data_IF_359446306761
#
_entry.id   IF_359446306761
#
_cell.length_a   1.000
_cell.length_b   1.000
_cell.length_c   1.000
_cell.angle_alpha   90.00
_cell.angle_beta   90.00
_cell.angle_gamma   90.00
#
_symmetry.space_group_name_H-M   'P 1'
#
loop_
_entity.id
_entity.type
_entity.pdbx_description
1 polymer ?
#
# COMPACT_ATOMS: atom_id res chain seq x y z
N UNK A 1 28.22 7.06 -15.52
CA UNK A 1 27.03 6.05 -15.95
C UNK A 1 27.35 5.38 -15.34
N UNK A 2 26.05 5.09 -14.45
CA UNK A 2 25.85 3.80 -13.47
C UNK A 2 24.96 2.95 -14.54
N UNK A 3 25.56 1.83 -15.27
CA UNK A 3 24.53 0.48 -15.69
C UNK A 3 23.53 0.22 -14.90
N UNK A 4 22.39 0.74 -14.70
CA UNK A 4 21.41 0.19 -13.82
C UNK A 4 21.48 -1.42 -14.46
N UNK A 5 22.09 -2.68 -13.60
CA UNK A 5 21.67 -3.59 -14.04
C UNK A 5 20.39 -4.61 -13.46
N UNK A 6 19.18 -3.49 -13.28
CA UNK A 6 17.83 -4.27 -13.13
C UNK A 6 17.07 -4.75 -14.11
N UNK A 7 17.29 -6.25 -13.76
CA UNK A 7 16.32 -7.13 -14.62
C UNK A 7 15.53 -7.14 -14.52
N UNK A 8 14.68 -6.57 -15.68
CA UNK A 8 13.03 -6.54 -15.35
C UNK A 8 12.66 -7.99 -15.15
N UNK A 9 11.13 -8.77 -14.15
CA UNK A 9 10.87 -9.76 -13.86
C UNK A 9 10.44 -10.27 -15.85
N UNK A 10 10.87 -11.75 -16.06
CA UNK A 10 10.83 -11.82 -17.57
C UNK A 10 9.18 -12.57 -17.55
N UNK A 11 8.55 -12.88 -18.45
CA UNK A 11 6.90 -13.08 -18.60
C UNK A 11 6.44 -14.39 -17.75
N UNK A 12 7.61 -15.24 -17.42
CA UNK A 12 7.05 -16.58 -16.46
C UNK A 12 6.85 -15.82 -15.30
N UNK A 13 8.18 -15.37 -14.98
CA UNK A 13 8.09 -14.71 -13.48
C UNK A 13 6.77 -13.64 -12.95
N UNK A 14 6.98 -12.66 -14.10
CA UNK A 14 5.73 -11.78 -14.35
C UNK A 14 4.56 -12.36 -14.27
N UNK A 15 4.28 -14.23 -14.94
CA UNK A 15 2.56 -14.03 -14.43
C UNK A 15 2.57 -14.93 -13.29
N UNK A 16 3.32 -15.18 -12.70
CA UNK A 16 3.26 -16.23 -11.38
C UNK A 16 2.93 -15.11 -10.60
N UNK A 17 3.96 -13.34 -10.47
CA UNK A 17 3.44 -12.97 -9.26
C UNK A 17 2.25 -12.17 -10.16
N UNK A 18 1.69 -11.94 -11.38
CA UNK A 18 0.19 -11.63 -11.66
C UNK A 18 -1.06 -12.17 -10.75
N UNK A 19 -0.91 -13.86 -10.85
CA UNK A 19 -1.39 -14.95 -10.30
C UNK A 19 -1.66 -14.61 -8.90
N UNK A 20 -0.48 -14.19 -8.08
CA UNK A 20 -0.66 -14.25 -6.90
C UNK A 20 -1.59 -13.12 -6.22
N UNK A 21 -1.22 -11.85 -6.98
CA UNK A 21 -1.95 -10.67 -6.72
C UNK A 21 -3.58 -10.82 -7.48
N UNK A 22 -4.02 -11.21 -8.50
CA UNK A 22 -4.92 -11.31 -9.52
C UNK A 22 -6.06 -12.37 -8.29
N UNK A 23 -5.30 -13.61 -7.27
CA UNK A 23 -6.40 -14.38 -7.14
C UNK A 23 -6.46 -15.57 -8.28
N UNK A 24 -6.00 -15.61 -9.43
CA UNK A 24 -6.37 -16.68 -10.85
C UNK A 24 -5.22 -17.34 -10.83
N UNK A 25 -5.61 -18.54 -11.09
CA UNK A 25 -4.86 -20.16 -11.38
C UNK A 25 -4.50 -19.86 -12.93
N UNK A 26 -5.27 -19.23 -14.01
CA UNK A 26 -4.96 -19.35 -15.51
C UNK A 26 -4.54 -17.85 -16.07
N UNK A 27 -3.47 -18.23 -17.28
CA UNK A 27 -3.27 -16.88 -17.64
C UNK A 27 -4.38 -16.34 -18.40
N UNK A 28 -5.44 -17.00 -18.96
CA UNK A 28 -6.40 -15.91 -19.54
C UNK A 28 -7.37 -15.31 -18.77
N UNK A 29 -6.97 -15.90 -17.26
CA UNK A 29 -7.70 -15.19 -16.24
C UNK A 29 -7.47 -14.05 -15.80
N UNK A 30 -6.09 -14.33 -15.95
CA UNK A 30 -5.22 -13.20 -15.37
C UNK A 30 -4.70 -12.14 -16.20
N UNK A 31 -4.64 -12.02 -17.49
CA UNK A 31 -5.25 -11.53 -18.92
C UNK A 31 -6.28 -10.70 -18.49
N UNK A 32 -7.14 -11.33 -18.60
CA UNK A 32 -9.01 -10.62 -18.33
C UNK A 32 -8.65 -9.58 -16.90
N UNK A 33 -8.38 -10.28 -16.23
CA UNK A 33 -8.51 -9.62 -14.89
C UNK A 33 -7.34 -7.97 -15.23
N UNK A 34 -6.35 -7.76 -15.96
CA UNK A 34 -5.86 -6.60 -16.40
C UNK A 34 -6.38 -6.00 -17.57
N UNK A 35 -7.40 -6.43 -17.89
CA UNK A 35 -8.23 -5.71 -18.97
C UNK A 35 -7.75 -5.95 -20.29
N UNK A 36 -7.06 -7.19 -20.41
CA UNK A 36 -6.29 -7.48 -21.84
C UNK A 36 -7.45 -8.71 -22.44
N UNK A 37 -7.33 -9.08 -23.98
CA UNK A 37 -7.67 -10.34 -24.14
C UNK A 37 -6.75 -11.21 -23.84
N UNK A 38 -7.53 -12.53 -23.49
CA UNK A 38 -6.44 -13.70 -23.52
C UNK A 38 -5.69 -14.20 -24.66
N UNK A 39 -6.14 -13.88 -25.65
CA UNK A 39 -4.81 -14.23 -27.06
C UNK A 39 -3.96 -13.54 -26.46
N UNK A 40 -3.44 -12.03 -25.90
CA UNK A 40 -2.32 -11.14 -25.76
C UNK A 40 -1.08 -12.26 -24.96
N UNK A 41 -1.37 -13.09 -24.02
CA UNK A 41 -0.58 -13.96 -23.71
C UNK A 41 0.10 -15.07 -24.75
N UNK A 42 -0.63 -15.44 -24.94
CA UNK A 42 0.09 -16.35 -26.47
C UNK A 42 0.97 -15.75 -27.75
N UNK A 43 0.28 -14.55 -28.00
CA UNK A 43 1.43 -13.54 -28.91
C UNK A 43 2.66 -13.18 -27.34
N UNK A 44 2.60 -12.49 -26.78
CA UNK A 44 3.88 -12.51 -25.34
C UNK A 44 4.53 -13.75 -25.34
N UNK A 45 4.40 -14.82 -25.16
CA UNK A 45 4.73 -16.34 -25.19
C UNK A 45 5.56 -16.50 -26.42
N UNK A 46 4.59 -16.10 -27.45
CA UNK A 46 5.56 -16.78 -28.80
C UNK A 46 6.63 -15.80 -28.63
N UNK A 47 6.46 -14.47 -29.00
CA UNK A 47 7.34 -13.40 -28.95
C UNK A 47 8.17 -12.91 -27.65
N UNK A 48 8.15 -14.30 -26.70
CA UNK A 48 9.20 -14.42 -25.92
C UNK A 48 9.39 -12.40 -25.11
N UNK A 49 8.11 -12.28 -24.91
CA UNK A 49 8.44 -10.38 -25.05
C UNK A 49 7.47 -10.01 -24.43
N UNK A 50 7.62 -9.32 -23.12
CA UNK A 50 5.98 -8.59 -22.41
C UNK A 50 6.09 -7.00 -22.80
N UNK A 51 4.65 -6.78 -22.89
CA UNK A 51 4.51 -5.33 -23.03
C UNK A 51 4.57 -4.91 -21.87
N UNK A 52 5.38 -4.34 -21.05
CA UNK A 52 4.99 -3.51 -19.19
C UNK A 52 4.21 -2.75 -19.55
N UNK A 53 4.09 -1.79 -20.42
CA UNK A 53 3.52 -0.70 -20.12
C UNK A 53 1.59 -1.16 -19.95
N UNK A 54 1.34 -2.17 -21.05
CA UNK A 54 0.15 -2.85 -20.49
C UNK A 54 -0.24 -3.25 -19.44
N UNK A 55 0.36 -3.98 -18.83
CA UNK A 55 0.63 -4.76 -17.55
C UNK A 55 0.62 -3.51 -16.19
N UNK A 56 1.71 -2.18 -16.64
CA UNK A 56 1.80 -1.10 -15.67
C UNK A 56 -0.13 -0.61 -15.52
N UNK A 57 -0.41 -0.29 -16.62
CA UNK A 57 -1.97 0.21 -17.16
C UNK A 57 -2.96 -0.79 -16.24
N UNK A 58 -2.69 -2.15 -16.39
CA UNK A 58 -3.59 -3.31 -16.08
C UNK A 58 -3.55 -3.10 -14.31
N UNK A 59 -2.47 -2.90 -13.79
CA UNK A 59 -2.15 -2.70 -12.20
C UNK A 59 -2.46 -1.79 -11.63
N UNK A 60 -2.32 -0.61 -12.15
CA UNK A 60 -2.97 0.46 -11.98
C UNK A 60 -4.52 0.78 -11.96
N UNK A 61 -5.22 0.41 -12.95
CA UNK A 61 -6.35 -0.11 -12.46
C UNK A 61 -7.38 -0.77 -11.55
N UNK A 62 -6.01 -1.48 -11.28
CA UNK A 62 -6.75 -2.72 -10.34
C UNK A 62 -6.05 -1.75 -8.57
N UNK A 63 -5.56 -0.62 -8.85
CA UNK A 63 -4.84 -0.41 -7.36
C UNK A 63 -3.76 -0.90 -6.76
N UNK A 64 -2.70 -1.87 -7.29
CA UNK A 64 -2.05 -2.67 -7.27
C UNK A 64 -0.67 -1.19 -7.34
N UNK A 65 0.35 -1.56 -6.40
CA UNK A 65 1.47 -1.07 -6.45
C UNK A 65 2.25 -1.37 -7.41
N UNK A 66 3.28 -1.17 -8.07
CA UNK A 66 4.13 -1.39 -9.25
C UNK A 66 5.60 -2.14 -8.88
N UNK A 67 5.69 -1.72 -7.30
CA UNK A 67 6.88 -1.90 -6.71
C UNK A 67 6.72 -3.63 -6.57
N UNK A 68 5.87 -3.76 -6.10
CA UNK A 68 4.94 -5.65 -5.41
C UNK A 68 5.82 -6.18 -6.94
N UNK A 69 5.53 -5.79 -7.99
CA UNK A 69 5.59 -6.73 -9.46
C UNK A 69 7.38 -6.45 -9.77
N UNK A 70 7.82 -5.22 -9.54
CA UNK A 70 9.30 -4.64 -10.12
C UNK A 70 10.60 -5.22 -9.12
N UNK A 71 10.18 -4.58 -7.90
CA UNK A 71 10.89 -4.27 -6.67
C UNK A 71 10.52 -4.89 -5.61
N UNK A 72 9.95 -6.52 -5.53
CA UNK A 72 9.11 -7.50 -4.57
C UNK A 72 9.96 -6.63 -3.31
N UNK A 73 11.23 -6.81 -2.80
CA UNK A 73 12.10 -7.16 -2.18
C UNK A 73 13.33 -6.02 -1.96
N UNK A 74 12.45 -4.82 -2.43
CA UNK A 74 13.64 -3.58 -2.54
C UNK A 74 12.79 -2.63 -1.89
N UNK A 75 13.43 -1.65 -1.14
CA UNK A 75 12.48 -0.53 -0.16
C UNK A 75 12.86 0.76 -1.68
N UNK A 76 11.95 0.66 -2.31
CA UNK A 76 12.00 1.97 -3.07
C UNK A 76 11.73 3.51 -2.30
N UNK A 77 12.64 4.57 -3.01
CA UNK A 77 12.60 5.89 -2.54
C UNK A 77 11.54 6.39 -2.95
N UNK A 78 10.54 6.71 -2.38
CA UNK A 78 9.12 7.25 -2.46
C UNK A 78 9.85 8.90 -2.15
N UNK A 79 9.93 9.56 -3.51
CA UNK A 79 9.37 11.11 -2.93
C UNK A 79 8.40 11.70 -2.83
N UNK A 80 8.36 12.46 -1.78
CA UNK A 80 7.13 13.15 -0.82
C UNK A 80 6.52 13.76 -2.16
N UNK A 81 5.81 13.49 -2.57
CA UNK A 81 5.00 14.60 -3.97
C UNK A 81 3.99 15.43 -3.53
N UNK A 82 3.87 14.78 -2.54
CA UNK A 82 2.83 16.07 -1.67
C UNK A 82 3.60 17.38 -1.58
N UNK A 83 4.73 17.66 -1.84
CA UNK A 83 5.70 18.54 -1.62
C UNK A 83 5.72 19.89 -2.57
N UNK A 84 5.51 18.80 -3.63
CA UNK A 84 6.02 19.43 -5.25
C UNK A 84 5.33 19.27 -6.35
N UNK A 85 3.82 18.37 -6.18
CA UNK A 85 2.90 18.21 -6.53
C UNK A 85 1.78 19.19 -6.36
N UNK A 86 1.79 20.42 -6.70
CA UNK A 86 0.83 21.26 -6.70
C UNK A 86 -0.08 21.08 -8.09
N UNK A 87 -0.61 19.99 -8.67
CA UNK A 87 -1.19 19.61 -9.73
C UNK A 87 -2.48 19.76 -9.34
N UNK A 88 -3.33 20.41 -10.41
CA UNK A 88 -4.89 20.39 -10.09
C UNK A 88 -5.73 19.41 -10.55
N UNK A 89 -5.25 18.55 -10.14
CA UNK A 89 -6.61 17.29 -9.81
C UNK A 89 -6.63 17.04 -8.71
N UNK A 90 -7.22 17.15 -8.00
CA UNK A 90 -7.73 17.01 -6.59
C UNK A 90 -7.54 15.02 -6.56
N UNK A 91 -6.93 14.66 -6.28
CA UNK A 91 -6.88 13.23 -5.72
C UNK A 91 -8.26 13.03 -4.88
N UNK A 92 -8.85 13.14 -5.22
CA UNK A 92 -9.86 13.54 -3.86
C UNK A 92 -10.04 12.38 -2.43
N UNK A 93 -9.21 12.45 -1.57
CA UNK A 93 -8.51 11.85 -0.26
C UNK A 93 -10.14 11.75 0.47
N UNK A 94 -10.84 10.52 -0.43
CA UNK A 94 -12.66 10.72 0.01
C UNK A 94 -12.25 10.63 1.67
N UNK A 95 -12.54 11.50 2.42
CA UNK A 95 -13.00 11.59 3.75
C UNK A 95 -13.75 10.02 4.29
N UNK A 96 -13.02 9.38 5.34
CA UNK A 96 -13.23 8.45 5.88
C UNK A 96 -14.81 8.47 6.05
N UNK A 97 -15.04 7.28 5.48
CA UNK A 97 -16.77 7.14 5.99
C UNK A 97 -16.78 6.80 7.60
N UNK A 98 -18.40 7.52 7.94
CA UNK A 98 -18.57 7.21 9.46
C UNK A 98 -17.92 5.42 9.85
N UNK A 99 -18.29 4.43 8.71
CA UNK A 99 -18.39 3.06 8.76
C UNK A 99 -16.75 3.02 8.79
N UNK A 100 -15.92 3.49 8.27
CA UNK A 100 -14.18 3.27 8.31
C UNK A 100 -13.63 3.98 9.95
N UNK A 101 -14.05 5.04 10.49
CA UNK A 101 -14.12 5.65 11.44
C UNK A 101 -14.14 4.86 12.40
N UNK A 102 -15.09 4.10 12.13
CA UNK A 102 -15.48 3.00 13.59
C UNK A 102 -14.95 2.11 13.12
N UNK A 103 -14.34 1.79 12.50
CA UNK A 103 -13.81 0.15 11.92
C UNK A 103 -12.05 0.89 12.77
N UNK A 104 -11.48 1.87 12.21
CA UNK A 104 -10.58 2.42 13.35
C UNK A 104 -10.44 2.31 14.34
N UNK A 105 -11.34 3.20 15.12
CA UNK A 105 -11.92 3.09 16.80
C UNK A 105 -11.81 1.84 17.33
N UNK A 106 -12.21 0.63 16.58
CA UNK A 106 -12.28 -0.75 17.18
C UNK A 106 -10.80 -1.31 17.10
N UNK A 107 -10.25 -0.88 16.11
CA UNK A 107 -8.54 -1.23 15.96
C UNK A 107 -7.92 -0.60 17.44
N UNK A 108 -7.72 0.49 17.04
CA UNK A 108 -6.73 1.62 17.98
C UNK A 108 -7.11 1.35 19.82
N UNK A 109 -8.49 1.18 20.13
CA UNK A 109 -8.97 1.28 21.64
C UNK A 109 -7.84 0.44 22.15
N UNK A 110 -7.81 -1.20 21.85
CA UNK A 110 -7.42 -1.94 22.80
C UNK A 110 -6.24 -1.46 22.77
N UNK A 111 -5.30 -1.12 21.77
CA UNK A 111 -3.64 -0.95 21.89
C UNK A 111 -3.61 0.07 22.90
N UNK A 112 -4.78 1.36 22.96
CA UNK A 112 -4.74 2.71 23.73
C UNK A 112 -5.10 2.14 24.97
N UNK A 113 -5.73 1.46 25.27
CA UNK A 113 -6.24 0.34 26.71
C UNK A 113 -4.65 -0.23 27.23
N UNK A 114 -4.22 -1.48 26.20
CA UNK A 114 -3.13 -1.81 26.50
C UNK A 114 -2.16 -0.84 26.79
N UNK A 115 -1.63 -0.06 26.35
CA UNK A 115 -0.55 1.07 26.40
C UNK A 115 -0.63 2.44 27.60
N UNK A 116 -1.71 2.53 28.57
CA UNK A 116 -2.58 3.33 29.30
C UNK A 116 -2.92 4.85 28.48
N UNK A 117 -3.03 4.75 27.78
CA UNK A 117 -3.28 5.95 26.62
C UNK A 117 -4.35 6.55 27.42
N UNK A 118 -4.75 8.04 27.70
CA UNK A 118 -6.20 8.41 27.94
C UNK A 118 -6.38 8.34 26.58
N UNK A 119 -8.30 8.04 27.08
CA UNK A 119 -9.02 7.87 26.09
C UNK A 119 -9.85 8.94 25.79
N UNK A 120 -8.79 10.19 25.08
CA UNK A 120 -9.27 11.51 24.88
C UNK A 120 -9.52 11.61 23.59
N UNK A 121 -10.53 12.63 23.24
CA UNK A 121 -10.59 12.64 21.15
C UNK A 121 -9.42 12.76 21.05
N UNK A 122 -8.75 14.01 21.28
CA UNK A 122 -7.49 13.93 20.67
C UNK A 122 -6.42 12.88 20.17
N UNK A 123 -6.62 12.19 21.32
CA UNK A 123 -5.63 10.65 21.38
C UNK A 123 -5.98 9.78 20.39
N UNK A 124 -7.61 10.05 20.41
CA UNK A 124 -8.35 8.75 19.55
C UNK A 124 -8.10 9.71 17.98
N UNK A 125 -7.78 11.05 17.63
CA UNK A 125 -7.84 11.54 16.46
C UNK A 125 -6.35 10.97 16.48
N UNK A 126 -5.21 11.38 16.47
CA UNK A 126 -3.90 10.89 16.34
C UNK A 126 -3.72 9.41 15.62
N UNK A 127 -4.42 8.52 16.75
CA UNK A 127 -4.38 6.99 16.64
C UNK A 127 -5.02 6.96 15.24
N UNK A 128 -6.69 7.72 15.42
CA UNK A 128 -7.22 7.09 13.79
C UNK A 128 -6.67 7.73 12.47
N UNK A 129 -5.63 8.73 12.75
CA UNK A 129 -5.08 9.32 11.75
C UNK A 129 -4.07 8.18 11.23
N UNK A 130 -3.26 8.10 12.40
CA UNK A 130 -2.31 7.30 12.22
C UNK A 130 -2.53 5.53 11.70
N UNK A 131 -4.22 5.19 11.84
CA UNK A 131 -4.65 3.92 11.06
C UNK A 131 -4.84 4.33 9.72
N UNK A 132 -5.53 5.54 8.90
CA UNK A 132 -5.37 6.15 7.75
C UNK A 132 -4.46 6.37 7.04
N UNK A 133 -3.11 6.74 7.21
CA UNK A 133 -2.30 6.97 6.92
C UNK A 133 -0.97 5.65 6.14
N UNK A 134 -1.97 4.27 6.39
CA UNK A 134 -1.40 3.15 6.01
C UNK A 134 -0.66 3.38 4.55
N UNK A 135 0.32 2.57 4.24
CA UNK A 135 1.02 2.90 3.13
C UNK A 135 1.45 1.33 3.23
N UNK A 136 1.10 0.44 2.59
CA UNK A 136 2.08 -0.76 2.36
C UNK A 136 1.88 -2.05 3.78
N UNK A 137 1.65 -3.13 3.32
CA UNK A 137 2.15 -4.21 4.51
C UNK A 137 1.57 -3.71 5.94
N UNK A 138 0.68 -5.22 6.50
CA UNK A 138 -0.23 -5.04 7.65
C UNK A 138 0.80 -5.48 8.49
N UNK A 139 1.84 -5.62 8.86
CA UNK A 139 2.53 -5.71 9.72
C UNK A 139 3.72 -4.63 10.29
N UNK A 140 3.63 -3.45 9.28
CA UNK A 140 3.84 -2.21 10.05
C UNK A 140 3.02 -1.62 10.28
N UNK A 141 1.38 -1.37 10.55
CA UNK A 141 0.80 -0.94 11.47
C UNK A 141 -0.08 -0.95 12.55
N UNK A 142 0.60 -2.71 13.02
CA UNK A 142 0.16 -3.08 14.28
C UNK A 142 1.55 -2.17 15.32
N UNK A 143 2.69 -2.18 14.74
CA UNK A 143 4.33 -1.71 15.18
C UNK A 143 3.92 -0.03 15.20
N UNK A 144 3.53 0.83 14.24
CA UNK A 144 2.94 1.63 14.00
C UNK A 144 2.61 2.43 14.74
N UNK A 145 0.74 1.73 15.44
CA UNK A 145 0.29 2.57 16.24
C UNK A 145 0.85 1.70 17.62
N UNK A 146 1.64 0.84 17.81
CA UNK A 146 2.37 0.54 18.91
C UNK A 146 2.68 1.92 19.24
N UNK A 147 3.66 2.21 18.64
CA UNK A 147 4.86 3.07 18.67
C UNK A 147 3.93 4.60 19.12
N UNK A 148 2.89 4.81 18.43
CA UNK A 148 2.34 6.20 18.67
C UNK A 148 1.66 5.96 19.93
N UNK A 149 0.95 4.91 20.38
CA UNK A 149 0.79 4.85 21.48
C UNK A 149 1.85 5.11 22.58
N UNK A 150 2.88 4.53 22.27
CA UNK A 150 3.78 4.70 23.57
C UNK A 150 4.32 6.18 23.65
N UNK A 151 4.34 6.87 22.41
CA UNK A 151 4.54 8.27 22.23
C UNK A 151 3.52 9.14 22.75
N UNK A 152 2.34 9.02 22.47
CA UNK A 152 1.25 9.65 23.36
C UNK A 152 1.27 9.40 25.20
N UNK A 153 1.37 7.94 25.71
CA UNK A 153 1.50 7.69 27.11
C UNK A 153 3.67 8.16 27.57
N UNK A 154 4.16 8.46 26.98
CA UNK A 154 5.46 9.22 27.24
C UNK A 154 5.67 10.73 27.31
N UNK A 155 4.66 11.08 26.38
CA UNK A 155 4.33 12.59 26.41
C UNK A 155 3.89 12.94 27.55
N UNK A 156 2.58 12.41 27.93
CA UNK A 156 1.77 12.55 28.82
C UNK A 156 2.28 12.68 30.17
N UNK A 157 2.82 11.18 30.38
CA UNK A 157 3.60 10.94 31.77
C UNK A 157 4.57 12.03 31.90
N UNK A 158 5.32 12.80 31.34
CA UNK A 158 6.38 13.69 31.25
C UNK A 158 5.37 15.23 31.43
N UNK A 159 4.20 15.56 31.10
CA UNK A 159 3.16 16.11 31.31
C UNK A 159 2.57 16.75 32.74
N UNK A 160 2.40 15.53 33.03
CA UNK A 160 2.01 14.95 34.81
C UNK A 160 2.55 15.30 35.55
N UNK A 161 3.93 15.07 35.38
CA UNK A 161 5.29 15.08 36.74
C UNK A 161 6.23 16.63 36.46
N UNK A 162 5.34 17.93 36.15
CA UNK A 162 5.52 19.34 35.92
C UNK A 162 4.39 20.01 36.86
#
# INVERSE_FOLDING_TARGET
MAKSNMELPDLDTCMERLKLVSKQTTASAVMRWLGLPASTYSNWKRRKSLNYDRVIEGMLRQGVSLDWLFAPNVDLFYPNVSLVVTEQDEVQYSAPSVADTMKALQYVEPIMKKHNVPMTEANHQFMTEAYFKRRGDAMLLDTALQQVALALATAQKATDNK
#
